data_IF_206634132766
#
_entry.id   IF_206634132766
#
_cell.length_a   1.000
_cell.length_b   1.000
_cell.length_c   1.000
_cell.angle_alpha   90.00
_cell.angle_beta   90.00
_cell.angle_gamma   90.00
#
_symmetry.space_group_name_H-M   'P 1'
#
loop_
_entity.id
_entity.type
_entity.pdbx_description
1 polymer ?
#
# COMPACT_ATOMS: atom_id res chain seq x y z
N UNK A 1 11.27 1.87 -24.84
CA UNK A 1 11.24 2.20 -23.77
C UNK A 1 9.87 1.85 -23.27
N UNK A 2 8.99 0.81 -22.85
CA UNK A 2 7.38 1.07 -22.58
C UNK A 2 7.44 1.85 -21.30
N UNK A 3 6.68 3.61 -21.48
CA UNK A 3 6.27 3.61 -20.19
C UNK A 3 5.52 2.53 -19.09
N UNK A 4 5.86 2.80 -17.90
CA UNK A 4 5.45 1.89 -17.11
C UNK A 4 4.86 2.49 -16.74
N UNK A 5 3.17 2.94 -16.74
CA UNK A 5 1.79 3.14 -16.16
C UNK A 5 1.61 2.41 -15.09
N UNK A 6 0.94 2.45 -14.00
CA UNK A 6 0.18 1.91 -13.30
C UNK A 6 -1.46 2.91 -12.69
N UNK A 7 -2.15 1.95 -13.06
CA UNK A 7 -3.66 2.81 -12.98
C UNK A 7 -3.89 1.72 -11.96
N UNK A 8 -5.06 2.53 -11.34
CA UNK A 8 -6.06 1.96 -10.30
C UNK A 8 -6.35 2.36 -9.06
N UNK A 9 -7.52 1.86 -8.16
CA UNK A 9 -8.09 2.43 -7.49
C UNK A 9 -7.09 2.90 -5.98
N UNK A 10 -6.93 3.80 -5.45
CA UNK A 10 -6.02 4.47 -4.21
C UNK A 10 -6.91 4.05 -3.09
N UNK A 11 -6.09 3.65 -2.25
CA UNK A 11 -6.72 3.44 -0.80
C UNK A 11 -5.27 4.14 -0.13
N UNK A 12 -6.73 5.23 1.36
CA UNK A 12 -5.09 6.39 1.73
C UNK A 12 -5.27 5.90 2.85
N UNK A 13 -4.33 5.86 3.31
CA UNK A 13 -3.59 5.86 4.85
C UNK A 13 -2.18 7.29 5.74
N UNK A 14 -2.63 7.36 6.89
CA UNK A 14 -2.36 8.49 7.51
C UNK A 14 -0.56 8.26 7.73
N UNK A 15 -0.17 8.86 8.41
CA UNK A 15 1.30 8.61 8.86
C UNK A 15 1.27 7.36 9.51
N UNK A 16 2.60 7.33 9.88
CA UNK A 16 3.11 6.36 11.00
C UNK A 16 2.13 4.96 10.93
N UNK A 17 1.96 4.37 9.51
CA UNK A 17 1.89 2.95 9.05
C UNK A 17 2.77 1.82 9.32
N UNK A 18 3.11 1.15 10.75
CA UNK A 18 3.59 0.59 10.84
C UNK A 18 3.37 -0.86 10.55
N UNK A 19 4.58 -1.70 10.81
CA UNK A 19 4.77 -2.90 10.01
C UNK A 19 3.37 -4.38 10.65
N UNK A 20 3.15 -3.78 11.69
CA UNK A 20 2.01 -4.73 12.45
C UNK A 20 0.69 -4.29 12.63
N UNK A 21 0.88 -2.89 11.45
CA UNK A 21 -0.39 -2.51 11.20
C UNK A 21 -0.91 -3.39 9.99
N UNK A 22 0.75 -3.30 9.09
CA UNK A 22 0.54 -3.96 7.58
C UNK A 22 0.40 -5.11 7.90
N UNK A 23 0.73 -6.02 8.55
CA UNK A 23 0.74 -7.59 8.73
C UNK A 23 0.89 -7.70 10.34
N UNK A 24 -0.21 -8.07 11.10
CA UNK A 24 -0.07 -8.15 12.40
C UNK A 24 0.92 -9.49 12.70
N UNK A 25 1.90 -9.49 13.74
CA UNK A 25 2.52 -10.74 13.85
C UNK A 25 2.25 -12.57 13.92
N UNK A 26 1.08 -12.27 14.36
CA UNK A 26 0.35 -13.97 14.26
C UNK A 26 -0.24 -14.00 13.18
N UNK A 27 -0.22 -13.53 11.88
CA UNK A 27 -0.05 -13.96 10.63
C UNK A 27 1.39 -14.75 9.82
N UNK A 28 2.40 -14.58 10.91
CA UNK A 28 3.34 -14.87 10.21
C UNK A 28 3.95 -16.32 10.15
N UNK A 29 2.76 -17.31 10.01
CA UNK A 29 2.68 -18.79 10.49
C UNK A 29 2.94 -19.44 9.60
N UNK A 30 2.16 -18.39 7.85
CA UNK A 30 1.89 -19.04 6.54
C UNK A 30 3.52 -19.45 5.79
N UNK A 31 3.45 -20.54 4.90
CA UNK A 31 4.44 -20.85 4.00
C UNK A 31 3.96 -19.67 2.58
N UNK A 32 5.49 -19.03 2.65
CA UNK A 32 5.43 -17.92 1.34
C UNK A 32 5.36 -18.70 0.23
N UNK A 33 5.84 -19.67 0.04
CA UNK A 33 5.73 -20.50 -1.59
C UNK A 33 4.70 -21.52 -1.79
N UNK A 34 4.15 -21.75 -0.86
CA UNK A 34 2.83 -21.89 -0.70
C UNK A 34 1.62 -21.53 -1.48
N UNK A 35 1.11 -21.57 -2.71
CA UNK A 35 0.40 -21.01 -3.26
C UNK A 35 -1.01 -20.39 -2.40
N UNK A 36 -1.33 -21.35 -1.64
CA UNK A 36 -2.65 -21.09 -0.17
C UNK A 36 -2.25 -20.63 0.34
N UNK A 37 -1.57 -21.35 1.22
CA UNK A 37 -1.07 -20.36 2.51
C UNK A 37 -0.53 -19.06 2.31
N UNK A 38 -0.01 -19.19 1.13
CA UNK A 38 0.48 -17.14 0.85
C UNK A 38 -0.36 -16.44 0.98
N UNK A 39 -1.83 -16.95 0.48
CA UNK A 39 -3.07 -16.26 0.27
C UNK A 39 -3.69 -15.55 1.65
N UNK A 40 -3.09 -16.19 2.26
CA UNK A 40 -3.51 -15.94 4.15
C UNK A 40 -2.50 -14.03 4.18
N UNK A 41 -1.43 -13.90 3.66
CA UNK A 41 -1.08 -12.46 3.45
C UNK A 41 -1.96 -11.60 2.73
N UNK A 42 -2.27 -11.91 1.80
CA UNK A 42 -3.30 -10.78 1.11
C UNK A 42 -4.62 -10.83 1.82
N UNK A 43 -4.93 -11.66 2.49
CA UNK A 43 -6.29 -11.81 3.16
C UNK A 43 -6.14 -10.68 4.59
N UNK A 44 -4.98 -10.97 5.01
CA UNK A 44 -4.85 -9.91 6.32
C UNK A 44 -3.79 -8.93 6.15
N UNK A 45 -3.49 -8.42 4.72
CA UNK A 45 -3.07 -7.20 4.51
C UNK A 45 -3.77 -5.74 5.33
N UNK A 46 -2.87 -4.76 5.69
CA UNK A 46 -3.76 -4.25 6.94
C UNK A 46 -4.58 -4.37 7.87
N UNK A 47 -4.72 -5.58 8.02
CA UNK A 47 -5.84 -5.62 8.75
C UNK A 47 -5.44 -4.90 10.24
N UNK A 48 -4.54 -4.88 10.68
CA UNK A 48 -3.73 -4.27 11.89
C UNK A 48 -4.05 -2.46 12.05
N UNK A 49 -4.41 -2.31 10.79
CA UNK A 49 -4.96 -0.79 11.21
C UNK A 49 -6.63 -0.59 11.93
N UNK A 50 -6.51 0.49 12.75
CA UNK A 50 -7.75 0.84 12.97
C UNK A 50 -9.22 0.94 12.34
N UNK A 51 -9.70 1.13 12.56
CA UNK A 51 -11.05 1.25 11.53
C UNK A 51 -11.12 2.90 11.08
N UNK A 52 -11.03 3.62 11.90
CA UNK A 52 -11.01 5.68 11.69
C UNK A 52 -9.81 5.44 11.01
N UNK A 53 -8.72 5.03 11.00
CA UNK A 53 -7.12 5.34 9.87
C UNK A 53 -7.52 4.49 8.82
N UNK A 54 -8.52 3.16 8.31
CA UNK A 54 -8.51 2.39 7.33
C UNK A 54 -9.69 3.39 6.37
N UNK A 55 -8.84 3.35 5.12
CA UNK A 55 -9.69 4.73 4.09
C UNK A 55 -10.02 5.49 4.66
N UNK A 56 -9.30 6.56 4.29
CA UNK A 56 -9.19 7.80 4.50
C UNK A 56 -10.25 8.76 3.24
N UNK A 57 -10.34 9.51 3.80
CA UNK A 57 -10.50 10.57 4.93
C UNK A 57 -11.57 10.19 5.61
N UNK A 58 -12.79 9.25 4.92
CA UNK A 58 -14.00 8.34 5.96
C UNK A 58 -13.88 7.45 6.87
N UNK A 59 -12.83 6.97 6.66
CA UNK A 59 -12.40 5.91 7.36
C UNK A 59 -13.35 4.61 7.69
N UNK A 60 -13.32 3.60 8.21
CA UNK A 60 -14.28 1.77 8.20
C UNK A 60 -13.99 1.55 6.54
N UNK A 61 -13.31 1.71 5.75
CA UNK A 61 -13.50 0.70 4.38
C UNK A 61 -12.04 -0.15 5.07
N UNK A 62 -13.03 -1.43 4.78
CA UNK A 62 -11.25 -2.58 4.76
C UNK A 62 -10.91 -2.45 3.59
N UNK A 63 -9.60 -2.80 3.99
CA UNK A 63 -8.67 -2.64 2.52
C UNK A 63 -8.69 -4.06 1.57
N UNK A 64 -8.82 -5.24 2.62
CA UNK A 64 -9.48 -6.72 1.76
C UNK A 64 -10.70 -7.21 2.39
N UNK A 65 -11.68 -7.03 1.23
CA UNK A 65 -12.89 -7.66 1.39
C UNK A 65 -13.29 -8.88 2.07
N UNK A 66 -14.03 -8.92 2.99
CA UNK A 66 -14.80 -9.96 4.14
C UNK A 66 -14.56 -11.54 3.03
N UNK A 67 -13.72 -13.11 3.10
CA UNK A 67 -14.00 -13.45 2.36
C UNK A 67 -12.59 -13.61 1.19
N UNK A 68 -11.72 -12.75 0.75
CA UNK A 68 -11.31 -12.31 -0.15
C UNK A 68 -9.92 -12.62 0.20
N UNK A 69 -9.15 -12.45 -0.85
CA UNK A 69 -8.18 -12.30 -0.33
C UNK A 69 -6.30 -11.33 -1.31
N UNK A 70 -7.51 -10.74 -2.01
CA UNK A 70 -7.10 -9.46 -2.99
C UNK A 70 -8.07 -8.25 -2.33
N UNK A 71 -6.98 -7.17 -2.49
CA UNK A 71 -8.26 -6.23 -2.95
C UNK A 71 -8.57 -5.31 -4.25
N UNK A 72 -9.71 -4.43 -3.99
CA UNK A 72 -9.73 -3.73 -5.24
C UNK A 72 -9.08 -2.11 -5.61
N UNK A 73 -8.19 -2.00 -4.51
CA UNK A 73 -7.42 -1.16 -4.51
C UNK A 73 -5.67 -1.66 -4.95
N UNK A 74 -5.35 -1.16 -5.86
CA UNK A 74 -3.84 -1.37 -6.67
C UNK A 74 -2.53 -0.69 -6.47
N UNK A 75 -2.87 1.03 -5.39
CA UNK A 75 -2.42 2.00 -5.24
C UNK A 75 -2.39 2.49 -3.69
N UNK A 76 -1.81 2.36 -2.71
CA UNK A 76 -1.73 2.48 -1.45
C UNK A 76 -1.07 4.50 -1.34
N UNK A 77 -1.84 5.38 -0.84
CA UNK A 77 -1.46 6.69 -0.73
C UNK A 77 -1.53 6.90 0.90
N UNK A 78 0.20 7.40 1.54
CA UNK A 78 0.00 7.64 2.76
C UNK A 78 0.62 8.62 2.96
N UNK A 79 0.56 8.65 4.37
CA UNK A 79 1.96 10.07 4.96
C UNK A 79 3.34 9.64 4.86
N UNK A 80 3.62 10.02 6.24
CA UNK A 80 5.22 9.91 6.88
C UNK A 80 5.31 9.01 7.28
N UNK A 81 6.73 7.99 7.16
CA UNK A 81 7.35 6.77 8.04
C UNK A 81 6.60 5.41 7.87
N UNK A 82 5.79 5.40 6.57
CA UNK A 82 4.82 4.35 5.91
C UNK A 82 6.22 3.03 6.23
N UNK A 83 5.57 1.80 6.64
CA UNK A 83 6.06 0.86 7.18
C UNK A 83 7.39 0.57 8.27
N UNK A 84 6.87 1.61 9.09
CA UNK A 84 7.71 1.65 10.08
C UNK A 84 7.22 0.69 11.39
N UNK A 85 8.61 0.93 12.62
CA UNK A 85 8.41 -0.36 13.53
C UNK A 85 9.02 -1.82 12.80
N UNK A 86 9.04 -2.97 13.27
CA UNK A 86 9.80 -4.29 13.64
C UNK A 86 10.61 -4.43 11.67
N UNK A 87 11.36 -4.84 11.92
CA UNK A 87 11.99 -5.09 10.87
C UNK A 87 10.97 -6.87 9.99
N UNK A 88 10.30 -6.60 9.07
CA UNK A 88 9.19 -7.83 8.21
C UNK A 88 8.96 -7.77 6.95
N UNK A 89 9.65 -8.64 6.70
CA UNK A 89 9.66 -8.54 4.76
C UNK A 89 7.91 -9.65 4.64
N UNK A 90 7.65 -9.83 5.48
CA UNK A 90 5.99 -10.13 5.06
C UNK A 90 5.38 -9.30 4.99
N UNK A 91 5.53 -7.54 5.50
CA UNK A 91 4.73 -6.51 5.11
C UNK A 91 4.75 -6.10 3.62
N UNK A 92 5.88 -6.04 2.78
CA UNK A 92 5.69 -5.43 1.63
C UNK A 92 5.08 -6.71 0.97
N UNK A 93 5.22 -8.25 1.17
CA UNK A 93 5.03 -9.05 0.57
C UNK A 93 3.39 -9.07 0.63
N UNK A 94 2.53 -8.91 1.53
CA UNK A 94 1.40 -8.74 2.26
C UNK A 94 0.74 -8.41 1.22
N UNK A 95 0.91 -6.65 0.88
CA UNK A 95 0.62 -5.61 0.03
C UNK A 95 0.53 -6.19 -0.86
N UNK A 96 1.77 -6.97 -1.66
CA UNK A 96 1.54 -7.12 -2.98
C UNK A 96 0.75 -8.49 -3.45
N UNK A 97 0.41 -9.38 -2.18
CA UNK A 97 -0.44 -10.59 -2.15
C UNK A 97 -1.69 -10.12 -2.33
N UNK A 98 -1.94 -9.38 -2.04
CA UNK A 98 -3.35 -8.58 -1.61
C UNK A 98 -3.74 -7.27 -3.13
N UNK A 99 -2.40 -7.10 -4.11
CA UNK A 99 -2.59 -6.71 -4.97
C UNK A 99 -2.01 -5.29 -5.44
N UNK A 100 -1.52 -4.80 -4.25
CA UNK A 100 -0.58 -3.49 -4.39
C UNK A 100 0.08 -3.44 -5.62
N UNK A 101 0.35 -2.53 -6.39
CA UNK A 101 1.50 -2.55 -7.38
C UNK A 101 2.70 -1.46 -6.54
N UNK A 102 1.81 -0.18 -6.05
CA UNK A 102 2.59 1.09 -5.61
C UNK A 102 1.84 1.39 -4.31
N UNK A 103 3.02 1.77 -3.65
CA UNK A 103 2.77 2.39 -2.44
C UNK A 103 3.66 4.15 -2.56
N UNK A 104 2.72 5.02 -2.34
CA UNK A 104 3.04 6.50 -2.83
C UNK A 104 2.84 7.25 -1.18
N UNK A 105 4.01 7.64 -0.70
CA UNK A 105 4.48 8.39 0.51
C UNK A 105 5.03 9.86 0.95
N UNK A 106 4.83 10.12 2.09
CA UNK A 106 5.80 11.50 2.28
C UNK A 106 6.93 10.63 2.91
N UNK A 107 7.19 9.91 3.23
CA UNK A 107 8.73 8.84 3.74
C UNK A 107 8.66 7.95 3.88
N UNK A 108 9.53 6.69 4.01
CA UNK A 108 9.47 5.57 3.89
C UNK A 108 10.71 5.08 5.61
N UNK A 109 10.23 4.02 6.29
CA UNK A 109 11.02 3.62 6.93
C UNK A 109 12.06 2.64 6.43
N UNK A 110 13.44 3.14 6.48
CA UNK A 110 14.46 2.60 5.72
C UNK A 110 14.39 0.63 4.77
N UNK A 111 14.05 -0.01 6.37
CA UNK A 111 13.79 -1.39 6.01
C UNK A 111 12.73 -2.12 5.06
N UNK A 112 11.89 -1.14 5.70
CA UNK A 112 10.32 -1.48 4.88
C UNK A 112 10.95 -1.29 3.00
N UNK A 113 11.22 -0.31 3.02
CA UNK A 113 11.66 0.43 1.30
C UNK A 113 12.62 -0.79 1.27
N UNK A 114 13.46 -0.92 1.88
CA UNK A 114 14.81 -1.65 1.21
C UNK A 114 14.03 -3.38 0.18
N UNK A 115 12.93 -3.71 1.21
CA UNK A 115 12.75 -5.04 1.23
C UNK A 115 11.63 -5.35 0.11
N UNK A 116 10.63 -3.99 -0.11
CA UNK A 116 9.86 -3.47 -0.89
C UNK A 116 10.39 -3.79 -2.70
N UNK A 117 11.92 -3.30 -2.89
CA UNK A 117 12.83 -3.15 -3.82
C UNK A 117 13.22 -4.59 -4.19
N UNK A 118 14.25 -5.17 -2.51
CA UNK A 118 14.90 -6.31 -3.06
C UNK A 118 13.74 -7.76 -3.13
N UNK A 119 12.99 -7.53 -3.00
CA UNK A 119 12.09 -8.82 -3.04
C UNK A 119 11.18 -8.94 -4.15
N UNK A 120 11.24 -7.26 -5.05
CA UNK A 120 10.47 -7.07 -6.12
C UNK A 120 8.75 -7.06 -6.03
N UNK A 121 8.63 -6.37 -4.51
CA UNK A 121 7.32 -6.89 -4.03
C UNK A 121 6.02 -5.60 -4.90
N UNK A 122 6.75 -4.58 -4.43
CA UNK A 122 5.62 -3.37 -4.92
C UNK A 122 7.00 -1.89 -5.23
N UNK A 123 5.95 -1.02 -5.40
CA UNK A 123 6.86 0.35 -6.07
C UNK A 123 6.65 1.11 -4.82
N UNK A 124 7.86 1.61 -4.02
CA UNK A 124 7.40 2.48 -3.66
C UNK A 124 7.64 3.94 -3.66
N UNK A 125 7.46 5.03 -4.19
CA UNK A 125 7.33 6.07 -4.45
C UNK A 125 7.28 6.95 -3.86
N UNK A 126 7.70 8.12 -3.60
CA UNK A 126 7.49 9.27 -2.56
C UNK A 126 7.30 10.48 -3.05
N UNK A 127 6.53 10.93 -2.54
CA UNK A 127 5.85 12.36 -2.99
C UNK A 127 6.32 13.36 -2.38
N UNK A 128 6.77 14.55 -2.15
CA UNK A 128 6.96 15.77 -1.78
C UNK A 128 6.21 16.38 -0.45
N UNK A 129 4.35 16.31 -1.18
CA UNK A 129 3.31 16.82 -0.48
C UNK A 129 2.68 15.41 -0.04
N UNK A 130 1.87 15.92 1.39
CA UNK A 130 1.24 14.69 0.93
C UNK A 130 0.14 14.44 0.72
N UNK A 131 0.33 13.63 0.35
CA UNK A 131 -1.01 13.38 -1.11
C UNK A 131 -2.10 12.58 0.19
N UNK A 132 -2.00 11.87 1.05
CA UNK A 132 -2.59 10.94 1.96
C UNK A 132 -4.01 12.26 2.54
N UNK A 133 -3.86 13.60 2.63
CA UNK A 133 -4.78 15.16 2.85
C UNK A 133 -5.29 15.65 1.47
N UNK A 134 -4.63 15.18 0.31
CA UNK A 134 -5.45 15.55 -0.79
C UNK A 134 -6.18 14.51 -1.44
N UNK A 135 -5.95 12.83 -1.14
CA UNK A 135 -6.78 12.27 -2.50
C UNK A 135 -7.86 11.87 -0.85
N UNK A 136 -8.30 10.52 -1.83
CA UNK A 136 -10.15 10.06 -0.98
C UNK A 136 -9.84 8.53 -1.65
N UNK A 137 -10.04 7.80 -0.68
CA UNK A 137 -10.34 6.68 -0.78
C UNK A 137 -10.97 6.19 -2.31
N UNK A 138 -10.79 5.01 -2.79
CA UNK A 138 -11.68 4.77 -4.54
C UNK A 138 -10.91 5.72 -5.32
N UNK A 139 -10.47 6.92 -5.18
CA UNK A 139 -9.65 7.67 -6.35
C UNK A 139 -9.47 6.90 -7.32
N UNK A 140 -9.66 7.11 -8.35
CA UNK A 140 -8.91 6.69 -9.64
C UNK A 140 -7.11 7.43 -9.70
N UNK A 141 -6.30 6.61 -9.60
CA UNK A 141 -4.99 7.00 -10.05
C UNK A 141 -4.61 6.66 -10.78
N UNK A 142 -3.58 7.40 -11.18
CA UNK A 142 -2.41 6.42 -12.36
C UNK A 142 -0.93 7.27 -11.88
N UNK A 143 -0.23 6.24 -12.04
CA UNK A 143 1.54 6.93 -11.62
C UNK A 143 2.13 6.39 -12.84
N UNK A 144 2.96 7.77 -13.73
CA UNK A 144 3.74 7.20 -14.29
C UNK A 144 5.18 7.22 -13.59
N UNK A 145 5.85 6.02 -13.26
CA UNK A 145 6.94 5.68 -13.16
C UNK A 145 8.54 6.23 -13.61
N UNK A 146 8.18 6.13 -15.25
CA UNK A 146 9.90 7.34 -15.53
C UNK A 146 9.98 8.56 -15.75
N UNK A 147 8.52 9.16 -15.40
CA UNK A 147 8.10 10.89 -15.80
C UNK A 147 8.30 11.09 -14.24
N UNK A 148 7.81 10.16 -12.92
CA UNK A 148 8.10 10.11 -11.57
C UNK A 148 6.75 11.37 -11.15
N UNK A 149 5.68 10.99 -12.12
CA UNK A 149 4.18 11.90 -11.82
C UNK A 149 2.98 10.96 -11.44
N UNK A 150 1.87 11.25 -10.42
CA UNK A 150 1.16 10.97 -10.00
C UNK A 150 0.16 11.89 -10.40
N UNK A 151 -1.12 11.14 -11.39
CA UNK A 151 -2.48 12.16 -11.02
C UNK A 151 -3.59 11.15 -10.64
N UNK A 152 -4.51 11.99 -9.56
CA UNK A 152 -6.01 11.92 -9.38
C UNK A 152 -6.80 11.81 -10.56
N UNK A 153 -7.13 11.02 -11.28
CA UNK A 153 -8.03 11.07 -12.69
C UNK A 153 -9.59 11.50 -11.82
N UNK A 154 -9.85 10.86 -10.67
CA UNK A 154 -11.33 11.23 -10.16
C UNK A 154 -11.20 12.57 -9.56
N UNK A 155 -10.32 13.48 -9.14
CA UNK A 155 -10.12 14.75 -8.70
C UNK A 155 -9.43 16.07 -9.46
N UNK A 156 -8.90 15.45 -10.77
CA UNK A 156 -7.91 16.39 -11.43
C UNK A 156 -6.84 16.69 -11.22
N UNK A 157 -6.39 16.16 -10.34
CA UNK A 157 -4.81 16.69 -9.31
C UNK A 157 -4.07 15.82 -10.44
N UNK A 158 -2.87 16.90 -10.35
CA UNK A 158 -1.47 16.04 -10.95
C UNK A 158 -0.59 16.62 -9.52
N UNK A 159 0.21 15.71 -9.73
CA UNK A 159 1.48 15.89 -8.52
C UNK A 159 2.72 15.33 -9.09
N UNK A 160 4.18 15.61 -8.08
CA UNK A 160 5.18 15.08 -8.42
C UNK A 160 5.24 14.08 -7.21
#
# INVERSE_FOLDING_TARGET
MKNETIRGKAYILGDDIDTDQIIPAEHLVYDLDDPEESKKYGTFALSGVPPDRAGLPEGGTPFVPEGAWRSRFQIIVAGKNFGCGSSREHAPFALAKAGVRAVVATSYARIFYRNSINGGYLIPATSREDLSRLFRTGDEVEIDVEAGMIRNLTQGLEKE
#
